data_IF_680286240390
#
_entry.id   IF_680286240390
#
_cell.length_a   1.000
_cell.length_b   1.000
_cell.length_c   1.000
_cell.angle_alpha   90.00
_cell.angle_beta   90.00
_cell.angle_gamma   90.00
#
_symmetry.space_group_name_H-M   'P 1'
#
loop_
_entity.id
_entity.type
_entity.pdbx_description
1 polymer ?
#
# COMPACT_ATOMS: atom_id res chain seq x y z
N UNK A 1 -51.45 24.32 -24.67
CA UNK A 1 -51.48 24.41 -23.66
C UNK A 1 -50.37 23.18 -23.51
N UNK A 2 -49.45 23.00 -22.55
CA UNK A 2 -48.79 21.74 -22.50
C UNK A 2 -49.01 20.40 -21.91
N UNK A 3 -48.79 19.44 -22.55
CA UNK A 3 -49.49 18.64 -22.36
C UNK A 3 -48.93 18.12 -20.83
N UNK A 4 -50.20 18.78 -20.02
CA UNK A 4 -50.04 18.29 -18.19
C UNK A 4 -49.67 17.15 -17.45
N UNK A 5 -50.27 15.94 -18.52
CA UNK A 5 -50.40 14.49 -17.91
C UNK A 5 -49.11 14.12 -18.59
N UNK A 6 -48.81 14.39 -19.80
CA UNK A 6 -47.12 13.97 -19.76
C UNK A 6 -46.42 14.51 -18.75
N UNK A 7 -46.00 15.85 -18.33
CA UNK A 7 -45.44 16.85 -17.32
C UNK A 7 -45.14 15.56 -15.79
N UNK A 8 -46.90 15.35 -15.56
CA UNK A 8 -46.61 14.90 -13.92
C UNK A 8 -46.10 12.94 -14.47
N UNK A 9 -46.18 12.33 -15.46
CA UNK A 9 -45.81 11.13 -15.85
C UNK A 9 -44.13 11.04 -15.74
N UNK A 10 -43.44 11.96 -16.63
CA UNK A 10 -42.11 12.62 -16.40
C UNK A 10 -41.73 12.81 -15.31
N UNK A 11 -42.22 13.33 -14.25
CA UNK A 11 -41.64 13.92 -12.95
C UNK A 11 -42.03 12.52 -11.83
N UNK A 12 -42.72 11.89 -12.14
CA UNK A 12 -43.12 10.70 -11.22
C UNK A 12 -41.71 10.01 -11.54
N UNK A 13 -41.75 9.28 -12.74
CA UNK A 13 -40.45 8.57 -13.38
C UNK A 13 -38.75 8.90 -12.73
N UNK A 14 -39.10 10.36 -12.73
CA UNK A 14 -38.12 11.42 -12.32
C UNK A 14 -37.30 10.93 -11.44
N UNK A 15 -38.52 11.31 -10.60
CA UNK A 15 -38.73 11.05 -8.93
C UNK A 15 -37.94 9.68 -8.75
N UNK A 16 -38.49 8.53 -9.06
CA UNK A 16 -38.44 7.00 -9.14
C UNK A 16 -36.96 6.78 -9.08
N UNK A 17 -36.97 6.81 -10.36
CA UNK A 17 -35.06 7.18 -10.75
C UNK A 17 -34.16 8.26 -9.52
N UNK A 18 -34.41 9.41 -9.08
CA UNK A 18 -33.77 9.71 -8.29
C UNK A 18 -33.38 9.13 -6.68
N UNK A 19 -34.71 8.82 -5.98
CA UNK A 19 -34.39 7.79 -5.10
C UNK A 19 -33.93 6.71 -5.53
N UNK A 20 -33.81 5.74 -6.28
CA UNK A 20 -33.43 4.40 -6.31
C UNK A 20 -31.90 5.02 -6.73
N UNK A 21 -31.36 5.78 -7.58
CA UNK A 21 -29.82 6.37 -7.26
C UNK A 21 -29.41 6.47 -5.98
N UNK A 22 -30.10 7.43 -5.21
CA UNK A 22 -29.85 7.77 -4.01
C UNK A 22 -29.68 6.62 -3.33
N UNK A 23 -30.59 5.05 -3.65
CA UNK A 23 -30.75 4.28 -2.49
C UNK A 23 -29.11 3.14 -2.78
N UNK A 24 -28.59 3.38 -3.79
CA UNK A 24 -27.17 2.23 -4.32
C UNK A 24 -26.75 3.44 -3.76
N UNK A 25 -26.62 4.45 -4.04
CA UNK A 25 -25.23 5.58 -3.03
C UNK A 25 -25.21 4.97 -1.29
N UNK A 26 -26.52 5.32 -0.98
CA UNK A 26 -26.41 4.48 0.55
C UNK A 26 -26.06 3.23 1.16
N UNK A 27 -26.03 2.61 -0.29
CA UNK A 27 -25.96 1.06 0.46
C UNK A 27 -24.56 1.18 -0.07
N UNK A 28 -24.05 1.51 -0.90
CA UNK A 28 -22.30 1.38 -1.22
C UNK A 28 -20.98 2.15 -0.71
N UNK A 29 -22.10 3.14 0.07
CA UNK A 29 -21.26 4.14 1.59
C UNK A 29 -21.23 3.74 2.55
N UNK A 30 -22.16 2.99 3.07
CA UNK A 30 -22.52 2.00 3.89
C UNK A 30 -21.33 0.78 4.52
N UNK A 31 -21.55 -0.07 3.16
CA UNK A 31 -20.35 -0.88 2.72
C UNK A 31 -18.72 -0.49 2.83
N UNK A 32 -18.64 0.80 2.30
CA UNK A 32 -17.43 1.17 2.57
C UNK A 32 -16.68 2.19 4.16
N UNK A 33 -17.87 1.93 4.84
CA UNK A 33 -17.70 2.46 6.28
C UNK A 33 -18.10 1.05 7.15
N UNK A 34 -18.53 0.39 6.77
CA UNK A 34 -18.29 -1.14 7.60
C UNK A 34 -16.69 -1.42 7.31
N UNK A 35 -16.45 -1.39 5.74
CA UNK A 35 -14.71 -2.35 5.47
C UNK A 35 -13.78 -1.55 6.68
N UNK A 36 -13.79 0.57 6.39
CA UNK A 36 -12.88 1.19 7.13
C UNK A 36 -13.25 0.69 8.81
N UNK A 37 -14.46 0.17 9.34
CA UNK A 37 -14.70 0.23 10.69
C UNK A 37 -13.65 -1.22 10.80
N UNK A 38 -13.96 -2.17 9.94
CA UNK A 38 -13.71 -3.52 10.41
C UNK A 38 -11.83 -3.25 10.33
N UNK A 39 -11.63 -2.64 9.38
CA UNK A 39 -9.37 -2.21 9.25
C UNK A 39 -9.08 -1.38 10.46
N UNK A 40 -10.25 -0.34 11.00
CA UNK A 40 -9.79 0.20 12.08
C UNK A 40 -10.10 -0.52 13.56
N UNK A 41 -11.26 -1.43 13.45
CA UNK A 41 -11.26 -2.03 14.87
C UNK A 41 -12.33 -0.99 15.90
N UNK A 42 -13.39 -0.55 14.92
CA UNK A 42 -14.17 0.24 15.33
C UNK A 42 -15.79 -0.48 15.27
N UNK A 43 -15.91 -1.73 15.99
CA UNK A 43 -16.95 -2.55 16.68
C UNK A 43 -17.97 -1.92 17.21
N UNK A 44 -17.48 -0.89 17.78
CA UNK A 44 -19.10 0.25 18.29
C UNK A 44 -19.97 0.70 16.66
N UNK A 45 -18.86 0.88 15.36
CA UNK A 45 -19.38 1.64 14.36
C UNK A 45 -20.52 0.42 13.72
N UNK A 46 -19.99 -0.76 13.85
CA UNK A 46 -20.64 -1.41 12.90
C UNK A 46 -21.62 -2.66 14.06
N UNK A 47 -22.14 -2.23 15.07
CA UNK A 47 -22.74 -2.99 15.94
C UNK A 47 -24.45 -2.75 15.07
N UNK A 48 -25.15 -4.16 15.01
CA UNK A 48 -26.30 -4.07 14.55
C UNK A 48 -27.61 -3.92 15.19
N UNK A 49 -28.50 -3.48 15.13
CA UNK A 49 -29.94 -3.32 15.46
C UNK A 49 -30.36 -4.80 15.29
N UNK A 50 -31.48 -5.17 15.79
CA UNK A 50 -32.45 -6.38 15.85
C UNK A 50 -33.10 -6.70 14.47
N UNK A 51 -32.75 -6.21 13.49
CA UNK A 51 -33.01 -6.06 11.88
C UNK A 51 -31.58 -6.42 11.31
N UNK A 52 -30.72 -6.53 11.57
CA UNK A 52 -29.27 -7.11 11.36
C UNK A 52 -29.15 -5.59 10.43
N UNK A 53 -29.50 -4.34 11.26
CA UNK A 53 -29.33 -2.96 9.95
C UNK A 53 -27.99 -2.38 11.14
N UNK A 54 -27.01 -1.51 10.40
CA UNK A 54 -25.84 -0.29 10.48
C UNK A 54 -26.56 0.64 10.83
N UNK A 55 -27.61 0.56 11.99
CA UNK A 55 -27.68 1.98 11.74
C UNK A 55 -27.50 3.18 12.03
N UNK A 56 -26.06 2.60 12.80
CA UNK A 56 -25.12 4.04 13.26
C UNK A 56 -24.46 4.72 11.87
N UNK A 57 -23.66 3.76 11.30
CA UNK A 57 -23.55 3.93 9.47
C UNK A 57 -24.65 4.98 9.15
N UNK A 58 -25.63 4.45 9.27
CA UNK A 58 -27.17 5.01 8.63
C UNK A 58 -27.46 6.69 8.85
N UNK A 59 -27.36 6.81 10.59
CA UNK A 59 -27.32 7.88 11.01
C UNK A 59 -26.29 9.03 10.89
N UNK A 60 -24.87 8.21 11.13
CA UNK A 60 -23.99 9.45 10.30
C UNK A 60 -23.56 9.79 8.86
N UNK A 61 -24.17 8.94 7.85
CA UNK A 61 -24.41 9.63 6.74
C UNK A 61 -25.57 9.98 6.35
N UNK A 62 -26.91 10.23 7.14
CA UNK A 62 -27.59 11.47 7.20
C UNK A 62 -27.25 12.49 7.69
N UNK A 63 -26.81 12.14 8.49
CA UNK A 63 -25.87 13.50 8.99
C UNK A 63 -24.86 14.75 8.52
N UNK A 64 -24.48 13.71 8.19
CA UNK A 64 -23.42 14.27 7.18
C UNK A 64 -23.91 14.60 5.63
N UNK A 65 -24.62 13.89 4.89
CA UNK A 65 -25.29 14.76 4.03
C UNK A 65 -26.23 15.62 4.08
N UNK A 66 -27.05 16.04 5.32
CA UNK A 66 -27.86 16.66 6.00
C UNK A 66 -27.25 17.95 6.40
N UNK A 67 -25.60 18.19 6.88
CA UNK A 67 -24.77 18.85 7.16
C UNK A 67 -24.40 19.77 5.63
N UNK A 68 -23.87 18.90 4.41
CA UNK A 68 -23.77 19.31 3.30
C UNK A 68 -24.28 20.13 2.58
N UNK A 69 -25.77 19.96 2.88
CA UNK A 69 -27.53 20.35 2.07
C UNK A 69 -27.09 21.91 3.06
N UNK A 70 -26.92 21.98 4.44
CA UNK A 70 -26.93 23.45 5.27
C UNK A 70 -25.41 24.05 4.76
N UNK A 71 -24.68 23.63 4.40
CA UNK A 71 -23.04 23.97 3.85
C UNK A 71 -23.41 24.61 2.70
N UNK A 72 -24.00 23.74 1.70
CA UNK A 72 -24.24 24.35 0.41
C UNK A 72 -25.31 25.41 0.30
N UNK A 73 -25.99 25.67 1.11
CA UNK A 73 -27.57 26.33 1.48
C UNK A 73 -28.84 25.58 0.43
N UNK A 74 -28.31 24.46 0.43
CA UNK A 74 -29.54 23.64 -0.85
C UNK A 74 -29.06 23.99 -2.18
N UNK A 75 -28.06 24.38 -2.67
CA UNK A 75 -27.71 24.86 -3.68
C UNK A 75 -26.66 23.78 -5.12
N UNK A 76 -27.50 22.92 -5.84
CA UNK A 76 -27.81 22.13 -6.46
C UNK A 76 -26.14 22.21 -7.60
N UNK A 77 -26.20 23.37 -8.08
CA UNK A 77 -24.71 24.03 -8.80
C UNK A 77 -23.39 23.68 -7.84
N UNK A 78 -23.92 24.45 -6.71
CA UNK A 78 -22.53 24.17 -5.35
C UNK A 78 -22.40 23.23 -5.41
N UNK A 79 -23.22 22.15 -5.11
CA UNK A 79 -23.31 20.48 -4.50
C UNK A 79 -22.43 19.62 -6.14
N UNK A 80 -22.88 20.29 -7.24
CA UNK A 80 -22.29 19.47 -8.27
C UNK A 80 -20.84 19.92 -8.54
N UNK A 81 -20.40 20.97 -8.60
CA UNK A 81 -18.91 21.65 -8.69
C UNK A 81 -18.02 20.81 -7.68
N UNK A 82 -18.40 20.81 -6.47
CA UNK A 82 -18.02 20.26 -5.49
C UNK A 82 -17.64 19.14 -5.62
N UNK A 83 -18.73 17.94 -6.06
CA UNK A 83 -18.32 16.54 -6.38
C UNK A 83 -17.66 16.31 -7.39
N UNK A 84 -17.75 17.03 -8.81
CA UNK A 84 -17.35 17.14 -9.72
C UNK A 84 -15.59 16.96 -9.63
N UNK A 85 -14.77 18.35 -8.63
CA UNK A 85 -13.94 18.32 -8.57
C UNK A 85 -13.49 17.06 -7.62
N UNK A 86 -14.11 16.79 -6.24
CA UNK A 86 -13.39 15.77 -5.59
C UNK A 86 -13.48 14.29 -6.59
N UNK A 87 -14.56 14.11 -7.33
CA UNK A 87 -14.47 12.90 -8.29
C UNK A 87 -13.12 12.44 -9.39
N UNK A 88 -12.83 14.09 -9.41
CA UNK A 88 -11.48 14.02 -10.56
C UNK A 88 -10.09 14.14 -9.82
N UNK A 89 -10.15 14.63 -8.31
CA UNK A 89 -9.03 14.67 -7.87
C UNK A 89 -8.90 13.28 -7.35
N UNK A 90 -9.69 12.40 -6.84
CA UNK A 90 -10.05 10.83 -6.75
C UNK A 90 -9.02 9.85 -7.86
N UNK A 91 -9.60 10.40 -9.12
CA UNK A 91 -9.15 9.44 -10.36
C UNK A 91 -7.72 10.49 -10.39
N UNK A 92 -7.46 11.37 -10.60
CA UNK A 92 -5.89 11.93 -10.67
C UNK A 92 -5.18 11.02 -9.19
N UNK A 93 -5.58 11.06 -8.01
CA UNK A 93 -4.86 10.33 -6.80
C UNK A 93 -4.70 8.91 -7.74
N UNK A 94 -5.50 8.12 -7.85
CA UNK A 94 -5.63 6.59 -7.95
C UNK A 94 -4.94 6.41 -9.62
N UNK A 95 -4.80 7.02 -10.73
CA UNK A 95 -4.15 6.68 -12.08
C UNK A 95 -2.79 6.89 -11.36
N UNK A 96 -2.28 8.17 -11.21
CA UNK A 96 -1.28 8.61 -10.40
C UNK A 96 -0.37 7.64 -9.49
N UNK A 97 -1.14 7.45 -8.05
CA UNK A 97 -0.69 6.02 -7.58
C UNK A 97 -0.14 4.68 -8.79
N UNK A 98 -1.21 4.32 -9.35
CA UNK A 98 -1.29 3.16 -10.30
C UNK A 98 0.42 3.18 -11.28
N UNK A 99 0.68 4.72 -11.92
CA UNK A 99 1.68 4.80 -12.28
C UNK A 99 2.89 4.60 -11.76
N UNK A 100 3.17 5.52 -10.45
CA UNK A 100 4.10 4.77 -9.52
C UNK A 100 4.66 3.58 -8.95
N UNK A 101 3.16 3.51 -9.24
CA UNK A 101 3.28 1.43 -8.64
C UNK A 101 4.07 1.37 -9.62
N UNK A 102 3.91 1.07 -10.93
CA UNK A 102 3.85 0.29 -11.99
C UNK A 102 5.38 0.79 -12.58
N UNK A 103 6.18 2.22 -12.04
CA UNK A 103 7.42 2.76 -12.09
C UNK A 103 8.29 1.96 -11.29
N UNK A 104 8.02 1.91 -10.30
CA UNK A 104 8.94 1.05 -9.38
C UNK A 104 8.51 -0.03 -8.77
N UNK A 105 7.54 -0.88 -8.75
CA UNK A 105 7.38 -1.64 -8.53
C UNK A 105 7.44 -3.17 -9.65
N UNK A 106 7.24 -2.44 -11.15
CA UNK A 106 7.51 -3.46 -12.49
C UNK A 106 5.98 -3.78 -12.60
N UNK A 107 5.47 -4.73 -13.75
CA UNK A 107 4.14 -5.07 -14.29
C UNK A 107 4.11 -6.93 -13.85
N UNK A 108 4.94 -7.29 -13.00
CA UNK A 108 4.36 -8.71 -12.86
C UNK A 108 3.67 -9.29 -11.51
N UNK A 109 3.26 -8.30 -10.63
CA UNK A 109 2.23 -8.62 -9.39
C UNK A 109 0.56 -8.92 -10.52
N UNK A 110 0.44 -8.19 -11.46
CA UNK A 110 -0.81 -8.25 -11.87
C UNK A 110 -0.62 -8.38 -13.42
N UNK A 111 0.11 -9.63 -13.89
CA UNK A 111 0.02 -10.40 -15.01
C UNK A 111 -1.72 -10.15 -16.22
N UNK A 112 -2.47 -10.27 -15.64
CA UNK A 112 -4.21 -10.56 -16.10
C UNK A 112 -4.31 -9.11 -16.59
N UNK A 113 -4.08 -7.93 -16.49
CA UNK A 113 -4.45 -6.69 -16.70
C UNK A 113 -3.41 -5.72 -17.01
N UNK A 114 -2.99 -6.24 -18.93
CA UNK A 114 -1.73 -5.20 -18.97
C UNK A 114 -2.32 -4.04 -19.90
N UNK A 115 -2.38 -2.98 -18.98
CA UNK A 115 -2.76 -1.37 -19.62
C UNK A 115 -1.30 -0.87 -20.14
N UNK A 116 -0.92 -0.47 -21.06
CA UNK A 116 -0.15 0.52 -21.69
C UNK A 116 0.12 1.70 -20.49
N UNK A 117 1.78 1.54 -19.99
CA UNK A 117 1.93 2.65 -19.78
C UNK A 117 2.24 4.29 -19.85
N UNK A 118 2.54 4.10 -20.94
CA UNK A 118 1.67 5.77 -22.11
C UNK A 118 0.88 5.93 -22.14
N UNK A 119 0.01 4.43 -22.29
CA UNK A 119 -1.86 4.95 -22.48
C UNK A 119 -1.96 5.70 -21.20
N UNK A 120 -1.95 4.95 -19.74
CA UNK A 120 -1.72 5.30 -18.20
C UNK A 120 -1.63 6.89 -18.04
N UNK A 121 -0.12 7.38 -18.94
CA UNK A 121 0.31 8.46 -18.66
C UNK A 121 -0.06 9.69 -19.26
N UNK A 122 -0.71 9.13 -20.34
CA UNK A 122 -1.70 10.16 -21.42
C UNK A 122 -3.14 10.72 -20.71
N UNK A 123 -3.65 9.45 -20.26
CA UNK A 123 -4.67 9.42 -19.23
C UNK A 123 -4.70 10.17 -17.92
N UNK A 124 -3.62 10.24 -17.23
CA UNK A 124 -3.59 10.92 -16.18
C UNK A 124 -2.99 12.30 -16.74
N UNK A 125 -2.48 12.30 -17.57
CA UNK A 125 -1.95 14.10 -17.79
C UNK A 125 -3.34 14.92 -18.25
N UNK A 126 -4.63 14.45 -18.89
CA UNK A 126 -5.75 14.35 -19.01
C UNK A 126 -6.81 14.84 -17.81
N UNK A 127 -6.25 13.76 -17.22
CA UNK A 127 -7.13 14.10 -15.91
C UNK A 127 -6.32 15.31 -14.83
N UNK A 128 -5.62 15.49 -14.64
CA UNK A 128 -5.07 16.28 -14.10
C UNK A 128 -5.14 17.89 -15.03
N UNK A 129 -4.85 17.90 -16.23
CA UNK A 129 -5.17 18.85 -16.91
C UNK A 129 -6.82 19.52 -16.45
N UNK A 130 -7.87 18.51 -16.81
CA UNK A 130 -8.99 18.62 -16.43
C UNK A 130 -9.48 18.54 -15.12
N UNK A 131 -8.78 18.77 -14.18
CA UNK A 131 -8.73 19.43 -12.71
C UNK A 131 -8.46 20.47 -12.35
N UNK A 132 -7.35 20.67 -12.92
CA UNK A 132 -6.50 22.21 -13.60
C UNK A 132 -7.80 23.01 -13.42
N UNK A 133 -8.28 23.11 -14.82
CA UNK A 133 -9.35 23.96 -15.40
C UNK A 133 -10.48 23.86 -14.74
N UNK A 134 -11.11 22.83 -14.41
CA UNK A 134 -12.02 22.70 -13.71
C UNK A 134 -11.98 23.62 -12.13
N UNK A 135 -10.45 23.16 -11.25
CA UNK A 135 -10.49 24.24 -9.96
C UNK A 135 -10.06 25.39 -10.49
N UNK A 136 -9.77 26.14 -11.52
CA UNK A 136 -9.74 27.74 -11.21
C UNK A 136 -10.76 28.35 -11.85
N UNK A 137 -11.65 27.34 -13.12
CA UNK A 137 -12.92 28.24 -13.46
C UNK A 137 -14.00 27.91 -12.64
N UNK A 138 -13.95 27.33 -11.33
CA UNK A 138 -14.89 26.69 -10.57
C UNK A 138 -14.44 26.94 -8.63
N UNK A 139 -13.89 28.48 -8.56
CA UNK A 139 -13.40 28.44 -7.16
C UNK A 139 -13.97 28.07 -5.81
N UNK A 140 -15.17 28.55 -6.03
CA UNK A 140 -16.19 28.38 -4.56
C UNK A 140 -16.35 27.01 -4.40
N UNK A 141 -16.72 25.91 -5.68
CA UNK A 141 -16.61 24.46 -5.46
C UNK A 141 -15.38 23.56 -5.03
N UNK A 142 -14.64 24.04 -5.64
CA UNK A 142 -12.89 23.77 -5.39
C UNK A 142 -12.66 24.50 -3.55
N UNK A 143 -12.94 25.53 -3.31
CA UNK A 143 -12.86 26.08 -1.92
C UNK A 143 -13.45 25.07 -1.01
N UNK A 144 -14.79 24.61 -1.06
CA UNK A 144 -15.19 24.06 -0.34
C UNK A 144 -15.13 22.78 -0.20
N UNK A 145 -14.37 21.87 -0.85
CA UNK A 145 -14.29 20.64 -1.29
C UNK A 145 -12.97 20.47 -0.69
N UNK A 146 -12.11 21.81 -1.24
CA UNK A 146 -10.38 21.45 0.05
C UNK A 146 -10.73 22.05 1.19
N UNK A 147 -11.93 22.56 1.57
CA UNK A 147 -11.92 22.74 3.14
C UNK A 147 -12.41 21.28 3.89
N UNK A 148 -13.37 20.80 3.36
CA UNK A 148 -13.84 19.48 3.77
C UNK A 148 -12.99 18.44 4.00
N UNK A 149 -12.64 18.57 2.77
CA UNK A 149 -11.04 17.10 2.57
C UNK A 149 -10.65 17.50 3.50
N UNK A 150 -9.60 19.01 3.55
CA UNK A 150 -8.70 19.28 4.65
C UNK A 150 -9.14 19.00 6.13
N UNK A 151 -9.97 19.46 6.50
CA UNK A 151 -10.87 18.81 7.89
C UNK A 151 -10.49 17.53 8.13
N UNK A 152 -11.05 16.64 6.91
CA UNK A 152 -11.35 15.33 7.45
C UNK A 152 -10.05 15.00 7.31
N UNK A 153 -8.62 14.84 6.59
CA UNK A 153 -7.45 14.59 6.42
C UNK A 153 -6.76 15.20 7.86
N UNK A 154 -7.50 16.06 8.26
CA UNK A 154 -6.44 17.24 9.42
C UNK A 154 -6.78 15.67 10.53
N UNK A 155 -8.41 15.25 10.52
CA UNK A 155 -8.89 14.47 11.50
C UNK A 155 -8.14 13.11 11.18
N UNK A 156 -7.73 12.78 10.16
CA UNK A 156 -8.18 11.36 9.48
C UNK A 156 -6.28 10.53 9.38
N UNK A 157 -5.62 11.74 9.54
CA UNK A 157 -4.16 10.96 9.49
C UNK A 157 -3.86 10.88 11.03
N UNK A 158 -3.85 11.67 11.96
CA UNK A 158 -3.61 11.09 13.47
C UNK A 158 -4.48 10.17 14.05
N UNK A 159 -5.78 10.26 13.54
CA UNK A 159 -6.47 8.84 14.13
C UNK A 159 -6.15 7.61 13.41
N UNK A 160 -5.83 7.45 11.31
CA UNK A 160 -5.22 6.41 10.99
C UNK A 160 -3.80 5.65 11.55
N UNK A 161 -3.01 6.81 11.87
CA UNK A 161 -1.82 6.06 12.42
C UNK A 161 -1.67 5.97 13.84
N UNK A 162 -3.13 6.15 14.90
CA UNK A 162 -3.29 5.78 16.40
C UNK A 162 -3.94 4.18 15.95
N UNK A 163 -4.94 3.99 15.08
CA UNK A 163 -5.49 3.03 15.32
C UNK A 163 -5.29 2.15 14.15
N UNK A 164 -4.54 2.30 13.21
CA UNK A 164 -3.35 1.45 12.21
C UNK A 164 -3.48 -0.02 12.34
N UNK A 165 -4.19 -0.80 11.93
CA UNK A 165 -3.60 -2.56 12.23
C UNK A 165 -1.98 -2.21 11.90
N UNK A 166 -1.38 -1.80 11.19
CA UNK A 166 0.29 -1.51 10.72
C UNK A 166 0.48 -1.18 12.12
N UNK A 167 0.20 -0.63 12.75
CA UNK A 167 0.72 -0.34 14.14
C UNK A 167 1.23 -1.46 14.85
N UNK A 168 -0.04 -2.49 15.16
CA UNK A 168 0.15 -3.92 15.72
C UNK A 168 1.40 -4.78 14.63
N UNK A 169 1.32 -4.65 13.70
CA UNK A 169 2.42 -5.82 12.71
C UNK A 169 3.85 -4.85 13.61
N UNK A 170 3.89 -3.43 13.44
CA UNK A 170 5.31 -2.89 13.23
C UNK A 170 5.67 -3.18 15.11
N UNK A 171 4.77 -3.08 15.82
CA UNK A 171 5.30 -3.57 17.73
C UNK A 171 5.55 -5.02 17.73
N UNK A 172 5.03 -5.96 16.17
CA UNK A 172 5.68 -7.65 16.60
C UNK A 172 7.28 -7.88 16.09
N UNK A 173 7.53 -6.43 15.04
CA UNK A 173 8.58 -6.51 14.26
C UNK A 173 9.87 -6.52 14.97
N UNK A 174 11.08 -6.82 14.24
CA UNK A 174 12.33 -7.36 15.19
C UNK A 174 13.06 -6.19 15.40
N UNK A 175 13.72 -5.36 16.55
CA UNK A 175 14.40 -4.32 16.56
C UNK A 175 15.46 -4.32 15.86
N UNK A 176 16.10 -2.85 15.40
CA UNK A 176 17.83 -3.51 14.71
C UNK A 176 19.06 -3.38 15.92
N UNK A 177 18.61 -3.09 17.07
CA UNK A 177 19.96 -3.05 18.28
C UNK A 177 19.50 -4.25 18.55
N UNK A 178 18.42 -5.02 18.44
CA UNK A 178 18.45 -6.48 19.35
C UNK A 178 19.35 -7.37 18.15
N UNK A 179 19.35 -7.29 16.80
CA UNK A 179 20.49 -7.37 15.47
C UNK A 179 21.74 -7.05 15.84
N UNK A 180 22.54 -5.63 15.76
CA UNK A 180 23.44 -5.11 16.63
C UNK A 180 24.23 -5.77 17.19
N UNK A 181 23.45 -5.87 18.10
CA UNK A 181 24.10 -6.26 19.42
C UNK A 181 24.67 -8.13 19.66
N UNK A 182 23.88 -8.87 18.74
CA UNK A 182 23.79 -10.19 18.68
C UNK A 182 24.99 -10.45 17.19
N UNK A 183 25.20 -9.33 16.69
CA UNK A 183 26.53 -9.30 16.13
C UNK A 183 27.74 -8.93 15.97
N UNK A 184 27.47 -7.73 17.68
CA UNK A 184 28.44 -7.32 18.57
C UNK A 184 29.28 -8.39 19.38
N UNK A 185 28.52 -9.43 19.24
CA UNK A 185 28.92 -10.84 20.53
C UNK A 185 29.59 -11.25 20.09
N UNK A 186 29.50 -11.47 18.65
CA UNK A 186 29.98 -12.80 17.34
C UNK A 186 31.80 -12.37 17.69
N UNK A 187 32.90 -12.61 17.45
CA UNK A 187 33.97 -12.58 16.75
C UNK A 187 34.80 -13.10 15.60
N UNK A 188 34.33 -12.40 14.63
CA UNK A 188 34.72 -12.77 13.35
C UNK A 188 34.77 -11.88 12.18
N UNK A 189 34.36 -12.62 10.92
CA UNK A 189 33.93 -11.76 9.65
C UNK A 189 32.40 -12.09 10.14
N UNK A 190 31.64 -11.05 9.90
CA UNK A 190 29.95 -10.93 9.94
C UNK A 190 29.31 -10.46 8.38
N UNK A 191 28.45 -11.72 8.45
CA UNK A 191 27.45 -11.68 7.14
C UNK A 191 26.17 -11.18 6.90
N UNK A 192 25.98 -10.21 6.74
CA UNK A 192 24.03 -9.94 6.74
C UNK A 192 24.02 -9.85 5.29
N UNK A 193 22.81 -10.92 4.84
CA UNK A 193 21.52 -11.48 3.67
C UNK A 193 20.47 -11.02 4.30
N UNK A 194 20.43 -9.58 2.97
CA UNK A 194 18.89 -9.57 2.75
C UNK A 194 18.38 -10.17 1.81
N UNK A 195 17.12 -10.89 1.93
CA UNK A 195 16.21 -12.14 1.46
C UNK A 195 14.83 -11.61 1.58
N UNK A 196 13.87 -12.42 0.16
CA UNK A 196 12.66 -11.68 0.07
C UNK A 196 11.96 -12.88 1.30
N UNK A 197 10.62 -11.84 1.24
CA UNK A 197 9.58 -13.15 2.02
C UNK A 197 9.04 -14.39 1.24
N UNK A 198 9.91 -15.64 1.67
CA UNK A 198 8.97 -16.86 0.90
C UNK A 198 10.58 -17.29 0.14
N UNK A 199 11.91 -16.67 0.10
CA UNK A 199 12.71 -17.71 -0.22
C UNK A 199 13.20 -18.24 0.90
N UNK A 200 12.52 -19.19 1.15
CA UNK A 200 12.93 -20.61 2.52
C UNK A 200 13.53 -21.23 2.11
N UNK A 201 14.97 -21.94 1.64
CA UNK A 201 15.90 -22.29 2.12
C UNK A 201 16.66 -22.63 3.45
N UNK A 202 16.67 -23.24 4.40
CA UNK A 202 17.47 -23.77 5.52
C UNK A 202 18.61 -23.20 5.39
N UNK A 203 18.37 -21.68 5.88
CA UNK A 203 19.76 -20.88 5.91
C UNK A 203 21.24 -21.25 6.74
N UNK A 204 22.05 -22.28 6.86
CA UNK A 204 23.26 -22.73 7.51
C UNK A 204 23.04 -22.13 8.71
N UNK A 205 22.89 -21.85 10.36
CA UNK A 205 22.73 -21.27 11.83
C UNK A 205 24.69 -21.34 11.96
N UNK A 206 25.41 -20.19 11.22
CA UNK A 206 26.94 -19.92 10.99
C UNK A 206 26.39 -18.50 12.09
N UNK A 207 27.44 -19.04 13.55
CA UNK A 207 27.45 -17.88 14.23
C UNK A 207 28.51 -16.86 13.23
N UNK A 208 27.91 -15.12 13.57
CA UNK A 208 28.00 -13.87 12.91
C UNK A 208 27.57 -14.46 11.64
N UNK A 209 26.24 -14.95 11.26
CA UNK A 209 25.34 -15.03 9.69
C UNK A 209 24.34 -14.04 10.17
N UNK A 210 23.59 -13.38 10.06
CA UNK A 210 22.39 -12.43 10.19
C UNK A 210 21.59 -12.12 8.85
N UNK A 211 19.99 -12.88 8.88
CA UNK A 211 19.31 -13.08 7.94
C UNK A 211 18.09 -11.84 8.06
N UNK A 212 18.21 -11.06 7.49
CA UNK A 212 17.15 -9.72 6.80
C UNK A 212 16.14 -9.88 6.08
N UNK A 213 14.83 -9.93 6.75
CA UNK A 213 13.97 -9.54 5.83
C UNK A 213 12.67 -8.23 5.93
N UNK A 214 12.69 -7.57 5.06
CA UNK A 214 11.82 -6.87 4.52
C UNK A 214 10.27 -6.94 4.47
N UNK A 215 9.30 -6.69 5.32
CA UNK A 215 8.03 -7.17 4.89
C UNK A 215 7.04 -5.69 5.20
N UNK A 216 5.35 -5.82 4.20
CA UNK A 216 5.01 -4.29 4.12
C UNK A 216 3.93 -4.82 5.66
N UNK A 217 3.87 -3.60 6.43
CA UNK A 217 2.96 -3.84 7.70
C UNK A 217 1.28 -4.15 7.02
N UNK A 218 1.26 -4.05 6.04
CA UNK A 218 -0.33 -4.32 5.36
C UNK A 218 -0.49 -5.79 4.85
N UNK A 219 0.75 -6.75 4.70
CA UNK A 219 0.52 -8.31 4.49
C UNK A 219 0.64 -9.45 5.90
N UNK A 220 0.44 -10.36 6.01
CA UNK A 220 0.92 -10.48 7.39
C UNK A 220 2.41 -11.31 7.80
N UNK A 221 2.67 -10.71 8.64
CA UNK A 221 4.10 -10.88 9.01
C UNK A 221 4.46 -12.19 8.86
N UNK A 222 5.69 -12.78 8.01
CA UNK A 222 6.56 -13.55 7.47
C UNK A 222 7.12 -14.16 8.84
N UNK A 223 6.84 -15.81 8.89
CA UNK A 223 7.15 -16.76 9.98
C UNK A 223 9.00 -16.43 9.88
N UNK A 224 9.94 -16.75 11.59
CA UNK A 224 11.13 -16.56 11.28
C UNK A 224 11.15 -17.93 11.28
N UNK A 225 12.61 -18.29 10.32
CA UNK A 225 13.01 -19.23 9.96
C UNK A 225 14.19 -19.90 10.53
N UNK A 226 15.23 -18.88 11.55
CA UNK A 226 16.32 -18.96 12.19
C UNK A 226 15.98 -17.82 12.94
N UNK A 227 16.83 -18.29 14.72
CA UNK A 227 17.56 -17.61 15.75
C UNK A 227 17.82 -16.34 14.95
N UNK A 228 18.74 -16.03 14.09
CA UNK A 228 19.52 -15.01 13.32
C UNK A 228 18.42 -14.06 12.57
N UNK A 229 17.45 -14.74 12.08
CA UNK A 229 16.49 -13.89 11.37
C UNK A 229 15.48 -12.76 12.14
N UNK A 230 15.69 -11.35 11.47
CA UNK A 230 15.78 -10.31 11.60
C UNK A 230 14.65 -9.75 10.83
N UNK A 231 13.29 -9.44 11.01
CA UNK A 231 12.53 -8.98 10.19
C UNK A 231 11.82 -7.52 10.76
N UNK A 232 12.32 -6.64 9.34
CA UNK A 232 11.77 -5.35 9.82
C UNK A 232 10.60 -4.77 8.98
N UNK A 233 9.78 -3.58 9.16
CA UNK A 233 8.88 -3.28 8.06
C UNK A 233 9.58 -2.31 7.47
N UNK A 234 9.00 -2.19 6.45
CA UNK A 234 9.28 -0.97 5.04
C UNK A 234 8.69 0.12 5.65
N UNK A 235 9.86 0.68 6.15
CA UNK A 235 9.32 2.31 6.73
C UNK A 235 9.54 3.45 5.63
N UNK A 236 8.28 4.20 5.07
CA UNK A 236 7.87 5.54 4.64
C UNK A 236 7.56 4.94 2.95
N UNK A 237 7.15 3.66 3.18
CA UNK A 237 6.99 3.06 1.44
C UNK A 237 8.17 2.70 0.18
N UNK A 238 9.76 2.85 1.15
CA UNK A 238 10.53 2.69 0.54
C UNK A 238 11.42 1.73 1.10
N UNK A 239 11.70 0.22 0.37
CA UNK A 239 12.42 -0.65 0.46
C UNK A 239 14.32 0.02 0.24
N UNK A 240 14.38 0.27 -0.03
CA UNK A 240 15.77 1.48 -0.82
C UNK A 240 16.41 1.81 1.03
N UNK A 241 15.11 2.90 0.57
CA UNK A 241 15.75 3.40 2.19
C UNK A 241 15.46 3.05 3.36
N UNK A 242 14.56 2.14 3.52
CA UNK A 242 14.73 0.82 4.85
C UNK A 242 16.12 -0.04 4.74
N UNK A 243 16.69 -0.23 3.30
CA UNK A 243 17.94 -0.94 3.71
C UNK A 243 19.21 0.08 3.75
N UNK A 244 18.93 1.27 3.43
CA UNK A 244 20.05 2.26 4.14
C UNK A 244 20.23 2.53 4.79
N UNK A 245 19.28 2.99 5.56
CA UNK A 245 19.17 3.04 7.25
C UNK A 245 19.82 1.68 8.07
N UNK A 246 19.96 0.54 7.59
CA UNK A 246 20.13 -0.36 8.04
C UNK A 246 21.86 -0.57 8.20
N UNK A 247 22.03 -0.26 6.57
CA UNK A 247 23.48 0.21 5.99
C UNK A 247 24.38 0.95 7.40
N UNK A 248 23.32 2.23 7.50
CA UNK A 248 24.14 3.26 8.17
C UNK A 248 24.33 2.93 9.20
N UNK A 249 23.49 2.38 10.42
CA UNK A 249 23.64 1.37 11.37
C UNK A 249 24.55 0.60 11.62
N UNK A 250 24.77 -0.47 10.54
CA UNK A 250 25.82 -1.44 10.53
C UNK A 250 27.43 -0.54 10.65
N UNK A 251 27.55 0.42 9.54
CA UNK A 251 28.49 1.11 9.31
C UNK A 251 28.76 1.74 10.78
N UNK A 252 27.88 2.72 11.73
CA UNK A 252 28.07 3.47 12.45
C UNK A 252 28.43 2.63 13.79
N UNK A 253 28.20 1.93 13.84
CA UNK A 253 27.98 0.54 15.10
C UNK A 253 29.03 -0.93 15.20
N UNK A 254 29.16 -1.20 13.77
CA UNK A 254 30.55 -1.63 14.06
C UNK A 254 31.72 -1.32 13.18
N UNK A 255 31.74 -0.25 13.43
CA UNK A 255 33.24 0.49 12.91
C UNK A 255 34.77 -0.17 13.05
N UNK A 256 34.72 -0.60 12.46
CA UNK A 256 36.40 -1.76 12.33
C UNK A 256 36.07 -2.78 12.33
N UNK A 257 35.30 -3.32 12.16
CA UNK A 257 34.55 -5.20 11.79
C UNK A 257 34.38 -5.02 10.36
N UNK A 258 35.04 -6.51 10.06
CA UNK A 258 34.76 -6.99 8.20
C UNK A 258 33.03 -7.40 8.12
N UNK A 259 32.27 -6.49 7.31
CA UNK A 259 31.44 -6.65 7.29
C UNK A 259 31.13 -7.03 5.87
N UNK A 260 30.48 -8.36 5.43
CA UNK A 260 30.37 -8.79 4.57
C UNK A 260 28.76 -8.56 4.19
N UNK A 261 28.19 -7.61 3.49
CA UNK A 261 26.30 -7.44 2.92
C UNK A 261 26.12 -8.68 1.86
N UNK A 262 25.06 -9.52 1.75
CA UNK A 262 24.69 -10.31 0.82
C UNK A 262 23.62 -9.73 0.56
N UNK A 263 23.46 -9.09 -1.12
CA UNK A 263 21.90 -9.05 -1.45
C UNK A 263 21.33 -10.35 -2.18
N UNK A 264 20.75 -11.07 -2.09
CA UNK A 264 19.78 -11.85 -2.68
C UNK A 264 18.77 -11.53 -4.06
N UNK A 265 19.20 -9.63 -3.69
CA UNK A 265 18.44 -9.06 -4.76
C UNK A 265 19.00 -8.42 -5.88
N UNK A 266 18.57 -7.82 -6.67
CA UNK A 266 17.35 -8.92 -8.03
C UNK A 266 17.92 -9.45 -8.80
N UNK A 267 17.78 -10.45 -9.08
CA UNK A 267 17.43 -11.74 -10.11
C UNK A 267 16.77 -12.93 -9.81
N UNK A 268 16.06 -13.08 -10.14
CA UNK A 268 15.32 -14.16 -11.12
C UNK A 268 15.61 -14.62 -12.01
N UNK A 269 15.04 -13.48 -12.90
CA UNK A 269 15.41 -13.14 -14.50
C UNK A 269 16.32 -12.09 -14.74
N UNK A 270 17.06 -12.14 -16.03
CA UNK A 270 17.58 -10.57 -16.68
C UNK A 270 16.07 -9.81 -17.22
N UNK A 271 15.11 -10.03 -17.07
CA UNK A 271 13.71 -9.32 -17.53
C UNK A 271 13.34 -8.71 -16.46
N UNK A 272 13.55 -8.97 -14.76
CA UNK A 272 13.29 -8.50 -13.99
C UNK A 272 14.38 -7.00 -13.59
N UNK A 273 15.78 -7.19 -13.85
CA UNK A 273 16.63 -6.30 -13.81
C UNK A 273 15.87 -5.32 -14.51
N UNK A 274 15.82 -5.61 -15.84
CA UNK A 274 15.06 -4.03 -16.56
C UNK A 274 14.24 -3.61 -16.36
N UNK A 275 12.80 -4.80 -15.68
CA UNK A 275 11.85 -4.29 -15.05
C UNK A 275 11.61 -3.08 -13.50
N UNK A 276 12.61 -3.38 -12.99
CA UNK A 276 12.91 -2.90 -12.37
C UNK A 276 14.39 -2.15 -11.83
N UNK A 277 14.64 -1.32 -12.91
CA UNK A 277 15.96 -0.27 -13.28
C UNK A 277 16.23 0.45 -12.22
N UNK A 278 15.36 1.10 -11.68
CA UNK A 278 15.68 2.53 -11.27
C UNK A 278 16.22 2.10 -9.54
N UNK A 279 15.22 0.43 -8.83
CA UNK A 279 15.73 0.11 -8.28
C UNK A 279 17.58 -0.20 -7.84
N UNK A 280 17.80 -1.40 -9.10
CA UNK A 280 19.19 -2.04 -9.03
C UNK A 280 20.28 -0.51 -9.67
N UNK A 281 19.90 0.48 -10.29
CA UNK A 281 20.65 1.31 -10.55
C UNK A 281 20.85 1.99 -8.48
N UNK A 282 19.97 2.12 -8.15
CA UNK A 282 20.40 2.45 -6.45
C UNK A 282 20.95 2.12 -5.66
N UNK A 283 20.89 0.11 -6.28
CA UNK A 283 21.12 -0.90 -5.28
C UNK A 283 22.74 -0.66 -5.45
N UNK A 284 23.24 -0.54 -7.02
CA UNK A 284 24.86 -0.44 -8.00
C UNK A 284 25.50 0.87 -7.26
N UNK A 285 24.91 1.43 -6.73
CA UNK A 285 25.58 2.99 -5.84
C UNK A 285 25.58 2.64 -4.34
N UNK A 286 25.47 1.87 -3.80
CA UNK A 286 25.48 1.59 -2.75
C UNK A 286 27.23 1.29 -1.71
N UNK A 287 27.80 0.66 -3.10
CA UNK A 287 29.48 0.17 -2.73
C UNK A 287 30.25 2.17 -2.97
N UNK A 288 29.26 2.78 -3.63
CA UNK A 288 30.22 4.09 -3.11
C UNK A 288 30.09 4.71 -2.27
N UNK A 289 28.24 4.72 -1.83
CA UNK A 289 27.83 5.49 -0.59
C UNK A 289 28.14 4.96 0.77
N UNK A 290 28.67 3.49 0.64
CA UNK A 290 29.29 2.89 2.32
C UNK A 290 30.54 1.86 1.95
N UNK A 291 31.37 3.04 1.49
CA UNK A 291 32.40 1.98 1.26
C UNK A 291 33.50 1.15 2.40
N UNK A 292 33.08 1.21 3.32
CA UNK A 292 33.73 0.17 4.53
C UNK A 292 32.87 -1.40 4.52
N UNK A 293 31.87 -1.39 3.90
CA UNK A 293 31.26 -2.47 3.78
C UNK A 293 31.57 -3.21 2.79
N UNK A 294 31.53 -4.17 2.09
CA UNK A 294 31.71 -5.46 1.79
C UNK A 294 30.34 -5.85 1.08
N UNK A 295 30.36 -5.61 -0.68
CA UNK A 295 29.15 -5.76 -0.96
C UNK A 295 29.24 -7.11 -2.01
N UNK A 296 28.48 -8.40 -1.86
CA UNK A 296 28.30 -9.25 -2.88
C UNK A 296 26.63 -9.23 -3.49
N UNK A 297 26.63 -9.45 -4.65
CA UNK A 297 25.07 -10.10 -5.31
C UNK A 297 25.46 -11.28 -6.02
N UNK A 298 24.57 -12.02 -5.18
CA UNK A 298 24.83 -13.54 -5.09
C UNK A 298 23.45 -14.40 -5.76
N UNK A 299 23.94 -15.01 -7.14
CA UNK A 299 22.45 -15.75 -7.81
C UNK A 299 22.61 -16.63 -7.40
N UNK A 300 21.62 -17.52 -6.59
CA UNK A 300 21.25 -18.95 -5.72
C UNK A 300 20.31 -19.26 -7.17
N UNK A 301 21.03 -20.42 -7.73
CA UNK A 301 19.35 -21.08 -8.48
C UNK A 301 18.63 -21.80 -7.85
N UNK A 302 17.40 -21.14 -7.83
CA UNK A 302 16.35 -22.05 -6.87
C UNK A 302 16.25 -23.36 -7.20
N UNK A 303 16.23 -24.42 -6.62
CA UNK A 303 15.81 -25.57 -7.09
C UNK A 303 14.75 -25.74 -7.54
N UNK A 304 13.90 -26.32 -8.69
CA UNK A 304 12.63 -26.28 -9.35
C UNK A 304 12.23 -27.38 -7.65
N UNK A 305 11.06 -26.31 -7.12
CA UNK A 305 10.33 -27.26 -6.18
C UNK A 305 9.23 -28.30 -6.87
N UNK A 306 9.60 -29.08 -8.67
CA UNK A 306 8.73 -29.75 -8.90
C UNK A 306 9.44 -30.99 -8.83
N UNK A 307 11.04 -31.27 -8.69
CA UNK A 307 11.39 -32.41 -8.57
C UNK A 307 11.98 -32.91 -7.44
N UNK A 308 11.64 -31.97 -6.75
CA UNK A 308 11.94 -33.06 -5.28
C UNK A 308 10.94 -33.47 -4.74
N UNK A 309 9.71 -33.07 -5.14
CA UNK A 309 8.47 -34.02 -5.01
C UNK A 309 8.49 -35.15 -5.62
N UNK A 310 8.71 -34.99 -6.76
CA UNK A 310 8.70 -36.20 -7.70
C UNK A 310 9.92 -37.62 -7.17
N UNK A 311 10.95 -36.67 -6.99
CA UNK A 311 12.22 -38.10 -6.20
C UNK A 311 12.00 -38.13 -4.75
N UNK A 312 11.18 -37.70 -4.13
CA UNK A 312 10.62 -38.33 -2.72
C UNK A 312 9.36 -39.17 -2.99
N UNK A 313 8.61 -38.78 -3.75
CA UNK A 313 7.45 -39.73 -4.07
C UNK A 313 7.99 -41.22 -5.04
N UNK A 314 9.13 -41.16 -5.36
CA UNK A 314 9.51 -42.16 -6.54
C UNK A 314 10.49 -43.17 -5.39
N UNK A 315 10.52 -42.31 -4.57
CA UNK A 315 11.70 -43.19 -3.39
C UNK A 315 10.65 -43.84 -2.51
N UNK A 316 9.76 -43.36 -2.21
CA UNK A 316 8.84 -43.51 -0.97
C UNK A 316 7.67 -44.87 -1.68
N UNK A 317 8.07 -45.22 -3.30
CA UNK A 317 7.16 -45.93 -4.00
C UNK A 317 8.13 -47.02 -4.05
N UNK A 318 9.32 -46.99 -4.07
CA UNK A 318 10.00 -47.88 -4.12
C UNK A 318 10.75 -48.62 -3.10
N UNK A 319 9.91 -48.30 -1.88
CA UNK A 319 10.08 -49.46 -0.84
C UNK A 319 8.77 -50.19 -0.52
#
# INVERSE_FOLDING_TARGET
MGNVPFGVVVGLFGSVILIMAVNTAYVASSELLERVAHRYRFDWLILTNRRESLYRIHVLNGLMYTSIIFLTQGSQAILAEMYAVGLLASFCINVGCLLIYRYFQGTKEIREYHTSRTGTLLLELILVACFIYLALHKPYGTGLWAAVVTVLLVAGIPFSRRYGPEVAQVRRSDYPMEMLLALGEVDGPLHVYFRRPGEVEAAETAPGTVYITFFSPRRPLPDRVAPNHYRFPIYGGSLYRSIQAILQLLQEELDGREVHVHFGWPTSSWLDRMAVGVFVWNLMRLPRAFPRLDFSIDYLRQAEPVRAAEHAAERAASS
#
